data_IF_195872879457
#
_entry.id   IF_195872879457
#
_cell.length_a   1.000
_cell.length_b   1.000
_cell.length_c   1.000
_cell.angle_alpha   90.00
_cell.angle_beta   90.00
_cell.angle_gamma   90.00
#
_symmetry.space_group_name_H-M   'P 1'
#
loop_
_entity.id
_entity.type
_entity.pdbx_description
1 polymer ?
#
# COMPACT_ATOMS: atom_id res chain seq x y z
N UNK A 1 -4.75 1.90 8.87
CA UNK A 1 -3.75 3.16 9.19
C UNK A 1 -4.37 4.29 8.56
N UNK A 2 -4.41 5.47 9.17
CA UNK A 2 -4.68 6.78 8.52
C UNK A 2 -3.19 7.32 7.99
N UNK A 3 -3.14 8.13 7.17
CA UNK A 3 -1.81 9.05 6.77
C UNK A 3 -2.48 10.05 5.63
N UNK A 4 -1.53 11.34 5.38
CA UNK A 4 -1.05 12.32 4.78
C UNK A 4 -1.60 11.75 3.20
N UNK A 5 -1.44 12.92 2.36
CA UNK A 5 -1.65 12.34 1.11
C UNK A 5 0.21 12.34 0.88
N UNK A 6 0.84 12.73 1.57
CA UNK A 6 2.24 12.28 1.06
C UNK A 6 2.41 10.83 1.83
N UNK A 7 1.82 10.35 2.66
CA UNK A 7 1.75 8.44 3.06
C UNK A 7 2.50 8.71 4.90
N UNK A 8 2.72 10.36 5.29
CA UNK A 8 2.50 10.26 6.43
C UNK A 8 1.81 9.71 7.66
N UNK A 9 2.32 8.53 8.23
CA UNK A 9 1.21 8.34 9.26
C UNK A 9 0.80 9.45 10.24
N UNK A 10 -1.03 9.40 10.08
CA UNK A 10 -1.32 10.41 11.21
C UNK A 10 -2.12 9.46 12.46
N UNK A 11 -2.30 8.15 11.93
CA UNK A 11 -3.46 6.99 12.99
C UNK A 11 -2.38 5.66 12.53
N UNK A 12 -2.07 4.89 13.86
CA UNK A 12 -1.47 3.60 13.91
C UNK A 12 -2.37 2.86 14.31
N UNK A 13 -2.81 1.77 14.69
CA UNK A 13 -3.57 0.62 15.30
C UNK A 13 -3.03 -0.77 15.02
N UNK A 14 -2.46 -1.16 16.18
CA UNK A 14 -1.37 -2.26 16.31
C UNK A 14 -1.99 -3.79 16.57
N UNK A 15 -2.49 -4.53 16.49
CA UNK A 15 -2.95 -5.88 16.94
C UNK A 15 -1.56 -6.14 17.93
N UNK A 16 -2.19 -6.97 19.14
CA UNK A 16 -0.71 -7.90 20.49
C UNK A 16 -0.17 -8.50 19.31
N UNK A 17 -0.35 -9.12 18.27
CA UNK A 17 0.79 -9.89 17.83
C UNK A 17 1.60 -9.13 17.15
N UNK A 18 1.32 -7.94 16.46
CA UNK A 18 2.30 -7.14 15.66
C UNK A 18 3.52 -7.15 16.73
N UNK A 19 3.52 -7.20 18.12
CA UNK A 19 4.50 -6.83 19.37
C UNK A 19 5.09 -8.34 19.60
N UNK A 20 4.77 -9.47 19.09
CA UNK A 20 5.69 -10.37 19.12
C UNK A 20 6.66 -10.87 18.07
N UNK A 21 6.36 -9.98 16.89
CA UNK A 21 7.24 -10.03 16.13
C UNK A 21 8.93 -9.36 16.31
N UNK A 22 10.14 -9.15 15.90
CA UNK A 22 11.01 -8.04 16.01
C UNK A 22 11.06 -6.90 15.94
N UNK A 23 10.94 -5.78 16.54
CA UNK A 23 10.28 -4.43 15.99
C UNK A 23 11.59 -4.10 14.87
N UNK A 24 12.28 -4.48 14.42
CA UNK A 24 13.06 -4.32 13.18
C UNK A 24 11.17 -4.40 12.02
N UNK A 25 11.33 -5.77 12.35
CA UNK A 25 10.00 -6.12 11.29
C UNK A 25 9.26 -5.28 11.10
N UNK A 26 8.16 -4.74 12.27
CA UNK A 26 6.96 -4.15 12.28
C UNK A 26 7.44 -2.64 11.84
N UNK A 27 8.94 -2.16 11.66
CA UNK A 27 9.34 -0.84 11.19
C UNK A 27 9.05 -1.42 9.66
N UNK A 28 9.59 -2.22 9.24
CA UNK A 28 9.99 -2.73 8.06
C UNK A 28 8.02 -2.36 7.49
N UNK A 29 7.01 -3.01 8.01
CA UNK A 29 5.64 -3.20 7.59
C UNK A 29 5.30 -1.67 7.69
N UNK A 30 5.49 -1.08 8.31
CA UNK A 30 5.02 0.58 8.70
C UNK A 30 5.27 1.17 7.53
N UNK A 31 6.67 1.18 7.10
CA UNK A 31 7.41 1.60 6.05
C UNK A 31 6.75 1.01 5.00
N UNK A 32 6.72 0.57 4.77
CA UNK A 32 5.65 -0.73 3.39
C UNK A 32 4.32 0.52 2.96
N UNK A 33 3.95 -0.19 4.45
CA UNK A 33 2.61 0.67 4.20
C UNK A 33 2.19 2.10 3.97
N UNK A 34 3.44 3.45 4.67
CA UNK A 34 3.31 4.47 4.77
C UNK A 34 3.81 4.76 3.14
N UNK A 35 4.41 3.77 2.27
CA UNK A 35 5.10 4.32 1.04
C UNK A 35 3.45 4.14 -0.24
N UNK A 36 3.05 2.90 0.39
CA UNK A 36 1.66 2.18 -0.34
C UNK A 36 0.79 3.58 -0.36
N UNK A 37 0.42 3.92 0.72
CA UNK A 37 -0.48 4.74 0.57
C UNK A 37 0.06 6.10 0.37
N UNK A 38 1.25 6.61 0.53
CA UNK A 38 1.58 7.87 -0.67
C UNK A 38 1.50 7.35 -2.16
N UNK A 39 2.16 6.15 -2.79
CA UNK A 39 1.58 5.77 -4.32
C UNK A 39 0.13 6.11 -4.27
N UNK A 40 -0.75 5.18 -2.90
CA UNK A 40 -2.26 5.51 -3.48
C UNK A 40 -2.83 6.96 -3.80
N UNK A 41 -2.49 8.07 -2.79
CA UNK A 41 -2.40 9.12 -3.30
C UNK A 41 -2.31 9.82 -4.26
N UNK A 42 -1.10 9.62 -4.76
CA UNK A 42 -0.40 9.98 -5.89
C UNK A 42 -1.18 9.99 -7.44
N UNK A 43 -1.76 8.26 -7.06
CA UNK A 43 -2.84 7.95 -7.99
C UNK A 43 -3.57 8.73 -7.79
N UNK A 44 -4.51 8.99 -6.83
CA UNK A 44 -5.49 9.79 -6.65
C UNK A 44 -5.63 11.25 -6.91
N UNK A 45 -4.79 12.42 -6.63
CA UNK A 45 -4.36 13.12 -7.46
C UNK A 45 -3.95 13.29 -9.18
N UNK A 46 -3.53 11.65 -9.52
CA UNK A 46 -3.46 11.93 -11.02
C UNK A 46 -4.90 12.09 -11.52
N UNK A 47 -5.89 11.43 -11.49
CA UNK A 47 -7.19 11.03 -11.37
C UNK A 47 -7.84 12.93 -11.40
N UNK A 48 -7.63 13.34 -10.27
CA UNK A 48 -8.13 14.29 -9.77
C UNK A 48 -7.81 15.56 -10.92
N UNK A 49 -6.16 15.64 -11.62
CA UNK A 49 -5.71 16.71 -12.95
C UNK A 49 -6.59 16.08 -14.07
N UNK A 50 -6.84 14.80 -14.04
CA UNK A 50 -7.62 14.46 -15.53
C UNK A 50 -8.95 14.80 -15.43
N UNK A 51 -9.73 14.72 -14.29
CA UNK A 51 -10.79 15.22 -14.16
C UNK A 51 -11.04 16.80 -14.06
N UNK A 52 -9.85 17.63 -13.54
CA UNK A 52 -9.54 18.84 -14.29
C UNK A 52 -9.37 19.29 -15.43
N UNK A 53 -9.03 18.31 -16.31
CA UNK A 53 -9.38 18.50 -18.05
C UNK A 53 -7.49 18.72 -18.29
N UNK A 54 -6.37 18.76 -17.51
CA UNK A 54 -5.27 18.69 -17.61
C UNK A 54 -4.54 17.63 -18.75
N UNK A 55 -3.88 17.90 -19.82
CA UNK A 55 -3.36 16.74 -20.64
C UNK A 55 -2.97 15.64 -20.24
N UNK A 56 -2.90 14.51 -20.47
CA UNK A 56 -1.96 13.26 -20.22
C UNK A 56 -0.43 13.77 -20.45
N UNK A 57 0.03 14.60 -21.10
CA UNK A 57 1.66 14.98 -21.02
C UNK A 57 1.93 16.05 -19.78
N UNK A 58 0.99 16.65 -19.80
CA UNK A 58 1.19 17.49 -18.60
C UNK A 58 1.08 16.78 -17.00
N UNK A 59 0.30 15.93 -16.82
CA UNK A 59 0.22 14.88 -15.54
C UNK A 59 1.56 14.30 -15.56
N UNK A 60 2.08 13.79 -16.70
CA UNK A 60 3.11 13.16 -16.89
C UNK A 60 4.32 13.60 -16.56
N UNK A 61 4.21 14.83 -16.41
CA UNK A 61 5.24 16.41 -15.81
C UNK A 61 5.52 15.84 -14.49
N UNK A 62 4.84 15.45 -13.87
CA UNK A 62 4.84 15.36 -11.69
C UNK A 62 5.49 14.59 -11.30
N UNK A 63 6.11 13.18 -12.20
CA UNK A 63 6.56 11.94 -12.00
C UNK A 63 5.21 11.36 -10.81
N UNK A 64 4.37 11.47 -11.14
CA UNK A 64 2.97 11.08 -10.07
C UNK A 64 3.49 9.57 -10.71
N UNK A 65 2.99 8.96 -9.52
CA UNK A 65 2.95 7.23 -9.53
C UNK A 65 1.57 6.72 -10.43
N UNK A 66 1.72 5.45 -11.36
CA UNK A 66 0.84 5.41 -12.41
C UNK A 66 0.07 4.65 -11.85
N UNK A 67 -1.02 4.06 -12.30
CA UNK A 67 -2.03 2.75 -11.47
C UNK A 67 -1.21 1.32 -12.14
N UNK A 68 -0.58 1.14 -12.67
CA UNK A 68 0.08 -0.22 -13.16
C UNK A 68 1.31 -0.35 -11.89
N UNK A 69 1.73 0.66 -11.73
CA UNK A 69 2.99 0.53 -10.58
C UNK A 69 2.39 0.55 -9.40
N UNK A 70 1.04 1.62 -8.78
CA UNK A 70 0.61 1.17 -7.69
C UNK A 70 -0.13 -0.45 -7.36
N UNK A 71 -0.40 -0.96 -8.51
CA UNK A 71 -0.53 -2.56 -8.55
C UNK A 71 0.27 -3.14 -8.93
N UNK A 72 1.25 -2.82 -8.76
CA UNK A 72 2.54 -3.48 -8.61
C UNK A 72 3.17 -3.92 -7.31
N UNK A 73 3.38 -2.35 -6.74
CA UNK A 73 3.24 -2.50 -5.11
C UNK A 73 2.10 -2.60 -3.91
N UNK A 74 1.12 -3.39 -4.62
CA UNK A 74 0.23 -3.57 -4.17
C UNK A 74 -0.02 -5.47 -4.26
N UNK A 75 0.29 -5.99 -5.23
CA UNK A 75 0.72 -6.90 -5.45
C UNK A 75 1.91 -7.12 -4.40
N UNK A 76 3.02 -6.89 -4.85
CA UNK A 76 4.33 -7.32 -3.93
C UNK A 76 3.94 -7.37 -2.27
N UNK A 77 3.26 -6.39 -1.54
CA UNK A 77 2.82 -6.34 -0.39
C UNK A 77 1.70 -7.31 0.04
N UNK A 78 0.94 -8.45 -1.12
CA UNK A 78 0.11 -9.43 -0.76
C UNK A 78 1.07 -10.48 -0.49
N UNK A 79 2.04 -10.88 -1.58
CA UNK A 79 2.82 -11.40 -1.71
C UNK A 79 3.45 -12.34 -0.87
N UNK A 80 3.72 -11.44 0.39
CA UNK A 80 4.50 -11.83 2.01
C UNK A 80 3.48 -12.71 2.77
N UNK A 81 1.75 -12.23 2.64
CA UNK A 81 0.83 -12.71 3.14
C UNK A 81 0.46 -14.36 3.12
N UNK A 82 1.11 -14.74 1.80
CA UNK A 82 0.25 -16.10 1.17
C UNK A 82 1.25 -17.48 2.43
N UNK A 83 1.03 -17.25 3.54
CA UNK A 83 1.26 -18.69 4.26
C UNK A 83 -0.33 -18.99 3.27
N UNK A 84 0.06 -19.86 2.19
CA UNK A 84 -0.67 -21.00 2.27
C UNK A 84 -2.07 -21.44 3.02
N UNK A 85 -2.97 -21.49 3.36
CA UNK A 85 -3.84 -22.00 4.38
C UNK A 85 -3.54 -23.37 4.61
N UNK A 86 -3.29 -23.76 5.60
CA UNK A 86 -2.76 -25.59 5.95
C UNK A 86 -3.66 -26.91 5.17
N UNK A 87 -3.27 -27.25 4.33
CA UNK A 87 -4.03 -28.30 3.91
C UNK A 87 -4.57 -29.24 4.79
N UNK A 88 -4.40 -28.98 5.65
CA UNK A 88 -5.37 -30.41 7.05
C UNK A 88 -6.43 -29.80 7.42
N UNK A 89 -7.36 -28.63 6.53
CA UNK A 89 -8.53 -28.31 6.44
C UNK A 89 -9.45 -28.24 5.58
N UNK A 90 -8.59 -29.74 4.64
CA UNK A 90 -9.30 -29.97 3.54
C UNK A 90 -9.73 -32.03 3.85
N UNK A 91 -9.80 -32.11 5.11
CA UNK A 91 -10.69 -33.21 5.57
C UNK A 91 -12.08 -33.30 5.20
N UNK A 92 -12.63 -33.79 4.20
CA UNK A 92 -13.40 -34.16 4.63
C UNK A 92 -14.10 -35.47 5.25
N UNK A 93 -15.25 -35.04 6.66
CA UNK A 93 -16.05 -35.84 6.80
C UNK A 93 -16.62 -36.24 5.90
#
# INVERSE_FOLDING_TARGET
MLTTERGLPIRLKFSQRAFSRAPQDLAQDLLALCQLSSKRAQVAHRRELAERGFSSEVVRGFDLTTEEELAAAEAALRGDDDEDPPASWMRSV
#
